data_IF_510490729701
#
_entry.id   IF_510490729701
#
_cell.length_a   1.000
_cell.length_b   1.000
_cell.length_c   1.000
_cell.angle_alpha   90.00
_cell.angle_beta   90.00
_cell.angle_gamma   90.00
#
_symmetry.space_group_name_H-M   'P 1'
#
loop_
_entity.id
_entity.type
_entity.pdbx_description
1 polymer ?
#
# COMPACT_ATOMS: atom_id res chain seq x y z
N UNK A 1 24.22 -9.25 -35.82
CA UNK A 1 23.85 -8.39 -35.11
C UNK A 1 23.38 -9.38 -33.87
N UNK A 2 23.16 -9.40 -32.68
CA UNK A 2 22.75 -9.97 -31.28
C UNK A 2 20.98 -9.79 -31.30
N UNK A 3 21.01 -10.92 -31.08
CA UNK A 3 19.47 -11.18 -31.48
C UNK A 3 18.24 -10.73 -29.94
N UNK A 4 18.10 -9.80 -29.56
CA UNK A 4 17.74 -9.75 -28.33
C UNK A 4 15.83 -9.87 -28.09
N UNK A 5 15.22 -10.21 -26.89
CA UNK A 5 14.41 -10.31 -26.62
C UNK A 5 13.44 -9.20 -26.56
N UNK A 6 12.03 -8.84 -27.40
CA UNK A 6 11.71 -7.71 -27.49
C UNK A 6 10.56 -6.98 -26.27
N UNK A 7 10.38 -6.42 -26.11
CA UNK A 7 10.09 -5.26 -24.89
C UNK A 7 9.43 -4.33 -25.75
N UNK A 8 8.02 -4.14 -25.26
CA UNK A 8 6.62 -3.41 -25.15
C UNK A 8 5.85 -2.85 -24.00
N UNK A 9 6.16 -1.76 -23.73
CA UNK A 9 6.15 -0.80 -22.72
C UNK A 9 4.44 -0.56 -22.21
N UNK A 10 3.63 -1.18 -23.67
CA UNK A 10 2.04 -0.61 -23.85
C UNK A 10 1.84 -2.67 -23.40
N UNK A 11 2.16 -3.80 -23.07
CA UNK A 11 2.06 -4.33 -22.88
C UNK A 11 1.30 -4.61 -21.32
N UNK A 12 -0.09 -5.52 -21.37
CA UNK A 12 -0.60 -5.67 -19.87
C UNK A 12 -0.38 -7.34 -19.90
N UNK A 13 0.09 -7.31 -18.52
CA UNK A 13 0.59 -8.95 -17.86
C UNK A 13 0.17 -9.25 -16.79
N UNK A 14 -0.67 -10.31 -16.66
CA UNK A 14 -0.94 -10.91 -15.31
C UNK A 14 -0.05 -11.53 -14.27
N UNK A 15 0.50 -10.73 -13.38
CA UNK A 15 1.27 -11.52 -12.47
C UNK A 15 0.96 -11.82 -11.29
N UNK A 16 1.67 -13.10 -11.02
CA UNK A 16 1.07 -13.85 -9.60
C UNK A 16 2.20 -13.06 -8.69
N UNK A 17 1.70 -12.21 -8.03
CA UNK A 17 2.36 -11.08 -7.02
C UNK A 17 2.34 -11.75 -5.79
N UNK A 18 2.99 -11.67 -4.46
CA UNK A 18 2.90 -12.31 -2.84
C UNK A 18 3.63 -10.34 -2.46
N UNK A 19 2.59 -10.07 -1.65
CA UNK A 19 2.61 -9.14 -1.20
C UNK A 19 3.64 -8.59 -0.19
N UNK A 20 3.82 -9.54 0.45
CA UNK A 20 4.75 -9.58 1.53
C UNK A 20 6.04 -9.50 1.23
N UNK A 21 6.53 -10.55 0.21
CA UNK A 21 7.60 -10.07 -0.89
C UNK A 21 8.25 -8.81 -1.51
N UNK A 22 7.18 -7.98 -1.63
CA UNK A 22 7.24 -6.77 -1.93
C UNK A 22 8.03 -5.69 -1.21
N UNK A 23 7.83 -6.14 0.15
CA UNK A 23 8.14 -5.01 1.23
C UNK A 23 9.59 -5.60 1.67
N UNK A 24 10.44 -5.62 0.72
CA UNK A 24 11.79 -6.07 1.14
C UNK A 24 12.41 -5.57 2.43
N UNK A 25 13.39 -5.97 3.33
CA UNK A 25 13.71 -5.65 4.34
C UNK A 25 14.88 -4.73 3.46
N UNK A 26 15.19 -3.21 4.42
CA UNK A 26 16.34 -2.25 4.25
C UNK A 26 15.94 -1.16 3.07
N UNK A 27 14.45 -1.55 2.76
CA UNK A 27 13.11 -0.35 2.69
C UNK A 27 12.29 0.55 3.29
N UNK A 28 12.07 1.67 2.99
CA UNK A 28 11.32 2.43 3.94
C UNK A 28 9.54 1.87 3.76
N UNK A 29 9.10 1.44 3.03
CA UNK A 29 8.08 0.75 3.34
C UNK A 29 8.13 -0.96 4.00
N UNK A 30 9.24 -1.25 4.41
CA UNK A 30 9.30 -2.31 4.96
C UNK A 30 9.36 -1.99 6.86
N UNK A 31 10.03 -0.96 6.84
CA UNK A 31 10.21 -0.28 8.10
C UNK A 31 9.20 0.58 8.91
N UNK A 32 8.07 0.89 7.67
CA UNK A 32 6.74 1.25 8.18
C UNK A 32 5.94 0.59 8.34
N UNK A 33 6.02 -0.13 7.10
CA UNK A 33 4.75 -1.70 7.63
C UNK A 33 5.40 -2.65 9.39
N UNK A 34 6.59 -2.63 9.51
CA UNK A 34 6.88 -3.20 10.65
C UNK A 34 6.66 -2.43 12.19
N UNK A 35 7.00 -1.30 11.85
CA UNK A 35 6.35 -0.07 12.79
C UNK A 35 4.74 0.34 13.09
N UNK A 36 3.96 0.20 12.12
CA UNK A 36 2.35 0.45 12.31
C UNK A 36 1.78 -0.56 12.57
N UNK A 37 2.60 -1.84 12.36
CA UNK A 37 1.61 -3.06 12.45
C UNK A 37 2.59 -3.67 13.90
N UNK A 38 3.51 -3.47 14.11
CA UNK A 38 4.32 -4.10 15.27
C UNK A 38 4.54 -3.07 16.50
N UNK A 39 4.60 -1.44 16.42
CA UNK A 39 5.02 -0.86 17.81
C UNK A 39 3.90 0.22 17.61
N UNK A 40 3.50 0.40 17.18
CA UNK A 40 2.10 1.48 17.30
C UNK A 40 0.51 0.82 18.07
N UNK A 41 0.35 1.31 19.41
CA UNK A 41 -0.76 1.25 19.85
C UNK A 41 -2.43 1.61 18.93
N UNK A 42 -2.86 1.20 17.84
CA UNK A 42 -4.07 1.80 17.50
C UNK A 42 -5.00 1.65 17.83
N UNK A 43 -5.32 0.83 19.19
CA UNK A 43 -6.59 0.80 19.70
C UNK A 43 -7.47 1.94 20.15
N UNK A 44 -6.93 2.81 20.37
CA UNK A 44 -7.50 4.81 20.37
C UNK A 44 -8.54 4.52 19.13
N UNK A 45 -8.68 4.14 18.07
CA UNK A 45 -8.87 4.30 16.97
C UNK A 45 -10.48 3.32 17.28
N UNK A 46 -10.35 2.26 17.62
CA UNK A 46 -11.40 1.13 17.92
C UNK A 46 -12.75 2.25 18.59
N UNK A 47 -12.51 2.86 19.55
CA UNK A 47 -13.42 3.72 19.74
C UNK A 47 -14.34 4.61 19.15
N UNK A 48 -13.61 4.93 17.91
CA UNK A 48 -14.17 5.62 17.38
C UNK A 48 -15.29 5.01 16.22
N UNK A 49 -14.73 3.91 15.69
CA UNK A 49 -15.58 3.09 14.85
C UNK A 49 -17.08 2.31 15.49
N UNK A 50 -18.28 3.06 15.10
CA UNK A 50 -19.08 2.10 15.37
C UNK A 50 -19.28 0.76 14.33
N UNK A 51 -18.78 -0.08 14.41
CA UNK A 51 -19.03 -1.47 13.39
C UNK A 51 -19.86 -2.31 13.30
N UNK A 52 -21.18 -1.27 13.75
CA UNK A 52 -22.56 -2.40 13.49
C UNK A 52 -22.71 -3.01 12.57
N UNK A 53 -23.52 -4.35 12.44
CA UNK A 53 -23.76 -5.20 11.29
C UNK A 53 -24.14 -4.23 10.17
N UNK A 54 -24.58 -2.83 9.86
CA UNK A 54 -25.31 -2.54 8.60
C UNK A 54 -23.97 -1.29 8.31
N UNK A 55 -24.12 -1.25 7.08
CA UNK A 55 -23.36 0.10 6.21
C UNK A 55 -21.73 -0.93 5.75
N UNK A 56 -21.60 0.35 5.15
CA UNK A 56 -19.64 -0.55 4.35
C UNK A 56 -18.99 -0.08 5.76
N UNK A 57 -17.74 -1.46 5.37
CA UNK A 57 -17.10 -1.65 6.55
C UNK A 57 -15.76 -0.58 6.58
N UNK A 58 -15.65 -0.34 7.29
CA UNK A 58 -14.41 0.78 8.02
C UNK A 58 -13.35 0.05 6.80
N UNK A 59 -12.26 0.71 6.67
CA UNK A 59 -10.82 0.68 6.33
C UNK A 59 -10.02 0.58 7.60
N UNK A 60 -9.51 -0.66 7.86
CA UNK A 60 -8.12 -0.61 9.44
C UNK A 60 -7.38 0.69 9.73
N UNK A 61 -7.66 1.45 10.17
CA UNK A 61 -6.49 2.78 10.70
C UNK A 61 -5.00 2.31 10.45
N UNK A 62 -4.39 1.18 10.92
CA UNK A 62 -3.55 0.68 9.96
C UNK A 62 -2.93 0.46 8.80
N UNK A 63 -4.00 0.10 8.00
CA UNK A 63 -3.94 0.37 6.49
C UNK A 63 -3.66 1.65 5.88
N UNK A 64 -4.70 2.73 6.59
CA UNK A 64 -4.66 4.19 6.22
C UNK A 64 -3.32 5.39 6.50
N UNK A 65 -2.78 4.72 7.67
CA UNK A 65 -1.83 5.33 8.09
C UNK A 65 -0.46 5.22 7.33
N UNK A 66 -0.16 3.59 6.88
CA UNK A 66 0.55 3.07 5.94
C UNK A 66 0.47 4.20 4.42
N UNK A 67 -0.42 3.80 3.96
CA UNK A 67 -0.38 4.32 3.24
C UNK A 67 -0.58 6.05 2.94
N UNK A 68 -0.45 6.44 3.99
CA UNK A 68 -0.53 8.47 3.63
C UNK A 68 0.87 8.31 4.07
N UNK A 69 1.58 7.90 5.32
CA UNK A 69 3.15 8.31 5.38
C UNK A 69 3.80 8.36 4.46
N UNK A 70 3.81 6.58 3.61
CA UNK A 70 4.51 6.11 2.31
C UNK A 70 4.13 7.54 1.56
N UNK A 71 3.08 7.96 0.55
CA UNK A 71 2.49 8.45 -0.21
C UNK A 71 3.71 10.01 0.16
N UNK A 72 3.24 10.29 1.71
CA UNK A 72 3.83 11.88 1.86
C UNK A 72 5.59 11.44 2.01
N UNK A 73 5.82 10.40 2.01
CA UNK A 73 7.80 10.24 1.84
C UNK A 73 7.87 10.55 0.61
N UNK A 74 7.48 10.18 -0.21
CA UNK A 74 6.91 10.32 -1.64
C UNK A 74 6.71 11.48 -2.41
N UNK A 75 6.50 12.76 -1.83
CA UNK A 75 5.74 13.94 -2.21
C UNK A 75 4.36 14.23 -2.37
N UNK A 76 3.68 12.49 -2.51
CA UNK A 76 2.29 12.90 -3.23
C UNK A 76 1.53 12.85 -1.90
N UNK A 77 0.64 14.12 -2.24
CA UNK A 77 -0.31 14.88 -1.22
C UNK A 77 -1.51 14.72 -1.43
N UNK A 78 -2.03 14.49 -2.88
CA UNK A 78 -3.20 14.88 -3.64
C UNK A 78 -4.01 13.24 -3.67
N UNK A 79 -4.90 13.27 -2.89
CA UNK A 79 -5.72 11.71 -2.59
C UNK A 79 -6.67 11.44 -3.51
N UNK A 80 -6.46 12.21 -4.86
CA UNK A 80 -6.56 11.46 -5.90
C UNK A 80 -5.40 10.89 -6.48
N UNK A 81 -4.72 11.35 -6.35
CA UNK A 81 -2.76 10.59 -6.75
C UNK A 81 -2.75 9.48 -5.78
N UNK A 82 -3.09 9.38 -4.47
CA UNK A 82 -3.02 8.16 -3.57
C UNK A 82 -3.98 7.15 -3.94
N UNK A 83 -5.15 7.92 -4.43
CA UNK A 83 -5.71 6.70 -4.77
C UNK A 83 -5.48 6.07 -6.20
N UNK A 84 -5.13 6.62 -7.23
CA UNK A 84 -4.26 6.25 -8.34
C UNK A 84 -3.13 5.90 -8.10
N UNK A 85 -2.18 5.69 -6.97
CA UNK A 85 -1.46 5.09 -6.58
C UNK A 85 -1.86 3.90 -6.10
N UNK A 86 -2.45 2.95 -5.56
CA UNK A 86 -2.92 2.51 -4.70
C UNK A 86 -3.89 1.55 -5.59
N UNK A 87 -4.09 1.88 -6.59
CA UNK A 87 -5.19 1.14 -8.38
C UNK A 87 -3.64 0.37 -9.14
N UNK A 88 -2.69 1.13 -9.51
CA UNK A 88 -1.68 1.28 -10.43
C UNK A 88 -0.19 0.53 -9.52
N UNK A 89 -0.03 0.71 -8.24
CA UNK A 89 1.09 0.77 -8.31
C UNK A 89 1.35 -1.03 -6.74
N UNK A 90 2.62 -1.24 -7.06
CA UNK A 90 2.52 -2.68 -6.29
C UNK A 90 2.85 -2.52 -4.82
N UNK A 91 3.66 -1.74 -4.76
CA UNK A 91 3.44 -1.27 -3.17
C UNK A 91 2.58 -0.70 -2.18
N UNK A 92 2.17 -0.09 -3.17
CA UNK A 92 0.82 1.03 -2.53
C UNK A 92 -0.44 0.03 -2.36
N UNK A 93 -0.47 -1.32 -3.47
CA UNK A 93 -1.37 -2.66 -3.21
C UNK A 93 -0.35 -3.48 -2.06
N UNK A 94 0.93 -3.40 -1.44
CA UNK A 94 1.47 -4.60 -0.85
C UNK A 94 1.45 -3.46 0.81
N UNK A 95 0.84 -2.24 0.70
CA UNK A 95 0.97 -1.74 2.02
C UNK A 95 -0.62 -1.55 2.32
N UNK A 96 -1.58 -1.84 1.11
CA UNK A 96 -3.57 -1.81 1.30
C UNK A 96 -3.50 -2.70 2.16
#
# INVERSE_FOLDING_TARGET
>A
MAKYIPYDYNQNLMVVINFQDQLQAGTFEHALHYLVTKKLDLSIFDKAFKNDHEGRPAYDPAILLKIILFAYSKGITSSREIQWCCDSNIIFKALS
#
